data_IF_520951656121
#
_entry.id   IF_520951656121
#
_cell.length_a   1.000
_cell.length_b   1.000
_cell.length_c   1.000
_cell.angle_alpha   90.00
_cell.angle_beta   90.00
_cell.angle_gamma   90.00
#
_symmetry.space_group_name_H-M   'P 1'
#
loop_
_entity.id
_entity.type
_entity.pdbx_description
1 polymer ?
#
# COMPACT_ATOMS: atom_id res chain seq x y z
N UNK A 1 -3.85 20.70 -2.27
CA UNK A 1 -2.89 20.53 -1.19
C UNK A 1 -1.79 21.05 -1.14
N UNK A 2 -0.87 21.89 -0.13
CA UNK A 2 0.44 22.19 -0.39
C UNK A 2 0.82 21.08 0.04
N UNK A 3 2.06 20.54 -0.77
CA UNK A 3 2.73 19.43 -1.23
C UNK A 3 3.87 19.72 -0.24
N UNK A 4 4.23 20.30 0.34
CA UNK A 4 5.83 21.10 1.12
C UNK A 4 4.89 22.47 1.86
N UNK A 5 5.75 22.05 3.17
CA UNK A 5 5.65 23.48 4.24
C UNK A 5 7.31 23.68 4.42
N UNK A 6 7.60 25.13 4.90
CA UNK A 6 8.74 25.73 5.45
C UNK A 6 9.04 25.58 6.65
N UNK A 7 10.33 24.82 7.52
CA UNK A 7 10.00 24.79 8.83
C UNK A 7 11.61 25.23 9.12
N UNK A 8 11.98 25.86 10.58
CA UNK A 8 13.09 25.85 10.70
C UNK A 8 13.74 24.74 11.23
N UNK A 9 14.96 24.53 10.74
CA UNK A 9 15.76 23.29 11.42
C UNK A 9 17.25 24.06 12.05
N UNK A 10 17.64 23.37 12.70
CA UNK A 10 18.74 23.36 13.57
C UNK A 10 19.78 22.48 12.58
N UNK A 11 20.40 22.68 11.44
CA UNK A 11 21.48 21.91 11.13
C UNK A 11 22.71 21.78 12.28
N UNK A 12 23.67 20.91 12.55
CA UNK A 12 24.67 20.52 13.05
C UNK A 12 25.76 19.81 12.23
N UNK A 13 27.27 20.35 12.76
CA UNK A 13 28.38 19.74 11.53
C UNK A 13 29.17 19.01 12.71
N UNK A 14 28.69 18.91 13.89
CA UNK A 14 29.39 18.57 15.62
C UNK A 14 30.08 19.60 15.87
N UNK A 15 30.65 20.75 15.31
CA UNK A 15 31.35 21.98 15.46
C UNK A 15 30.12 23.48 15.92
N UNK A 16 29.47 23.19 15.16
CA UNK A 16 28.53 24.64 14.85
C UNK A 16 27.31 24.07 14.67
N UNK A 17 26.22 24.89 14.98
CA UNK A 17 24.53 25.02 14.89
C UNK A 17 24.49 25.93 14.11
N UNK A 18 23.44 25.77 12.96
CA UNK A 18 22.97 26.72 12.14
C UNK A 18 21.10 26.71 11.78
N UNK A 19 20.73 27.84 12.13
CA UNK A 19 18.80 27.40 12.03
C UNK A 19 18.92 27.99 10.19
N UNK A 20 18.68 27.35 9.45
CA UNK A 20 18.07 27.45 8.20
C UNK A 20 16.40 27.20 8.25
N UNK A 21 15.94 27.76 7.07
CA UNK A 21 14.83 27.29 6.72
C UNK A 21 15.02 26.15 5.53
N UNK A 22 13.69 24.73 5.87
CA UNK A 22 14.37 24.06 4.85
C UNK A 22 12.41 23.25 4.50
N UNK A 23 12.54 22.58 3.18
CA UNK A 23 11.08 22.28 3.07
C UNK A 23 11.12 20.60 3.61
N UNK A 24 10.05 20.74 4.05
CA UNK A 24 9.07 19.51 4.63
C UNK A 24 8.07 18.64 3.60
N UNK A 25 8.18 17.58 3.09
CA UNK A 25 6.93 17.32 2.88
C UNK A 25 5.81 16.71 3.72
N UNK A 26 4.63 17.35 2.91
CA UNK A 26 3.41 16.82 3.87
C UNK A 26 3.18 15.32 3.41
N UNK A 27 2.90 14.32 4.31
CA UNK A 27 1.75 13.08 4.28
C UNK A 27 0.09 13.85 4.23
N UNK A 28 -0.67 12.83 3.54
CA UNK A 28 -1.74 12.87 3.81
C UNK A 28 -2.81 11.62 4.27
N UNK A 29 -3.59 11.05 4.91
CA UNK A 29 -4.32 10.41 4.96
C UNK A 29 -5.48 9.86 3.98
N UNK A 30 -4.90 9.35 2.61
CA UNK A 30 -5.77 8.50 1.78
C UNK A 30 -6.26 7.24 2.21
N UNK A 31 -7.83 7.89 2.79
CA UNK A 31 -8.91 6.38 2.75
C UNK A 31 -9.82 5.92 1.32
N UNK A 32 -9.10 4.91 1.29
CA UNK A 32 -9.37 3.25 0.23
C UNK A 32 -10.57 2.71 0.90
N UNK A 33 -11.92 2.95 -0.21
CA UNK A 33 -13.23 2.77 -0.47
C UNK A 33 -13.31 1.98 -1.82
N UNK A 34 -13.68 0.06 -1.66
CA UNK A 34 -13.71 -0.65 -2.39
C UNK A 34 -15.68 -0.90 -2.13
N UNK A 35 -16.11 -0.60 -3.02
CA UNK A 35 -17.89 -0.58 -3.04
C UNK A 35 -19.05 0.13 -2.21
N UNK A 36 -18.07 0.98 -1.53
CA UNK A 36 -18.35 1.61 -0.15
C UNK A 36 -18.20 1.28 0.92
N UNK A 37 -17.05 0.52 1.05
CA UNK A 37 -16.72 0.04 2.13
C UNK A 37 -15.20 0.32 2.56
N UNK A 38 -15.04 0.80 3.76
CA UNK A 38 -13.04 1.25 3.92
C UNK A 38 -12.49 0.17 4.03
N UNK A 39 -11.45 0.03 3.35
CA UNK A 39 -10.25 -0.61 2.99
C UNK A 39 -9.03 -0.57 4.09
N UNK A 40 -9.13 1.05 3.45
CA UNK A 40 -7.66 1.08 4.22
C UNK A 40 -7.27 2.67 4.52
N UNK A 41 -6.21 2.95 5.19
CA UNK A 41 -5.88 3.94 5.43
C UNK A 41 -4.59 4.21 4.56
N UNK A 42 -3.61 5.21 4.15
CA UNK A 42 -2.58 5.17 3.28
C UNK A 42 -1.97 6.81 4.28
N UNK A 43 -0.73 6.66 4.75
CA UNK A 43 -0.13 8.18 4.99
C UNK A 43 0.66 7.89 3.01
N UNK A 44 0.59 9.50 2.71
CA UNK A 44 1.33 9.64 1.55
C UNK A 44 1.47 10.72 0.87
N UNK A 45 2.36 11.17 0.11
CA UNK A 45 2.51 12.44 -0.79
C UNK A 45 1.17 12.98 -1.21
N UNK A 46 0.36 13.99 -1.82
CA UNK A 46 -0.69 13.93 -1.91
C UNK A 46 -0.71 14.15 -3.86
N UNK A 47 0.46 13.52 -4.39
CA UNK A 47 0.58 13.10 -5.80
C UNK A 47 0.18 11.67 -6.35
N UNK A 48 -0.32 11.32 -7.63
CA UNK A 48 -0.47 10.10 -8.44
C UNK A 48 -1.51 9.23 -7.11
N UNK A 49 -2.24 9.72 -6.84
CA UNK A 49 -3.47 9.44 -5.72
C UNK A 49 -4.04 7.99 -6.93
N UNK A 50 -4.66 8.16 -7.57
CA UNK A 50 -5.09 7.20 -8.64
C UNK A 50 -4.31 5.66 -8.69
N UNK A 51 -2.87 6.28 -9.36
CA UNK A 51 -2.06 5.26 -9.75
C UNK A 51 -1.72 4.59 -8.32
N UNK A 52 -1.05 4.92 -7.52
CA UNK A 52 -1.70 4.79 -6.33
C UNK A 52 -2.23 3.70 -5.43
N UNK A 53 -3.84 4.11 -5.52
CA UNK A 53 -4.94 3.09 -5.17
C UNK A 53 -4.66 2.11 -5.89
N UNK A 54 -4.99 2.18 -7.11
CA UNK A 54 -4.69 1.29 -7.96
C UNK A 54 -3.98 0.24 -8.17
N UNK A 55 -2.61 0.58 -8.19
CA UNK A 55 -1.32 -0.34 -7.77
C UNK A 55 -1.53 -1.03 -6.69
N UNK A 56 -1.66 -0.20 -5.50
CA UNK A 56 -2.05 -0.65 -4.28
C UNK A 56 -3.16 -1.95 -3.97
N UNK A 57 -4.40 -1.93 -4.84
CA UNK A 57 -5.53 -2.83 -4.83
C UNK A 57 -5.08 -4.08 -6.00
N UNK A 58 -4.08 -3.94 -6.95
CA UNK A 58 -3.62 -4.91 -7.54
C UNK A 58 -2.33 -5.67 -6.55
N UNK A 59 -1.90 -4.83 -5.68
CA UNK A 59 -0.92 -5.78 -5.29
C UNK A 59 -1.37 -7.28 -4.09
N UNK A 60 -3.01 -6.68 -4.02
CA UNK A 60 -3.21 -7.16 -3.03
C UNK A 60 -4.24 -8.38 -3.15
N UNK A 61 -4.21 -9.60 -4.84
CA UNK A 61 -4.52 -10.42 -4.82
C UNK A 61 -3.15 -11.04 -5.98
N UNK A 62 -2.62 -12.49 -5.09
CA UNK A 62 -1.80 -13.14 -6.67
C UNK A 62 -2.19 -14.29 -6.86
N UNK A 63 -2.19 -14.68 -8.35
CA UNK A 63 -2.83 -15.59 -9.04
C UNK A 63 -2.11 -16.69 -9.57
N UNK A 64 -2.17 -18.24 -9.65
CA UNK A 64 -1.71 -18.76 -10.15
C UNK A 64 -2.08 -19.70 -11.06
N UNK A 65 -1.55 -20.29 -12.51
CA UNK A 65 -2.14 -21.76 -12.74
C UNK A 65 -1.85 -23.03 -11.93
N UNK A 66 -0.34 -23.05 -10.39
CA UNK A 66 -0.40 -23.96 -10.28
C UNK A 66 -0.47 -24.32 -8.51
N UNK A 67 -0.29 -25.04 -8.17
CA UNK A 67 -0.33 -24.97 -6.38
C UNK A 67 0.56 -23.83 -5.63
N UNK A 68 0.25 -23.67 -4.70
CA UNK A 68 0.88 -22.73 -4.12
C UNK A 68 1.93 -23.78 -2.97
N UNK A 69 2.89 -22.99 -2.68
CA UNK A 69 3.52 -23.27 -1.60
C UNK A 69 3.16 -23.09 0.17
N UNK A 70 2.77 -24.09 1.18
CA UNK A 70 2.89 -23.93 2.43
C UNK A 70 2.81 -22.44 3.29
N UNK A 71 4.61 -21.78 2.56
CA UNK A 71 4.87 -20.49 3.45
C UNK A 71 4.20 -19.91 2.33
N UNK A 72 3.62 -19.30 0.86
CA UNK A 72 3.20 -18.77 0.29
C UNK A 72 1.82 -18.47 0.81
N UNK A 73 1.28 -19.62 1.31
CA UNK A 73 0.02 -19.16 1.88
C UNK A 73 -0.14 -18.94 3.09
N UNK A 74 1.03 -18.72 3.86
CA UNK A 74 1.32 -18.49 5.48
C UNK A 74 1.32 -16.69 5.33
N UNK A 75 2.27 -16.34 3.67
CA UNK A 75 2.90 -14.57 3.97
C UNK A 75 1.73 -13.90 3.40
N UNK A 76 0.49 -15.17 2.26
CA UNK A 76 -0.22 -14.21 1.67
C UNK A 76 -1.46 -14.17 3.28
N UNK A 77 -1.82 -14.81 3.98
CA UNK A 77 -2.48 -14.44 5.54
C UNK A 77 -1.57 -13.67 6.12
N UNK A 78 -0.47 -13.17 6.35
CA UNK A 78 -0.17 -12.75 7.05
C UNK A 78 0.08 -10.79 6.58
N UNK A 79 -0.19 -10.97 5.17
CA UNK A 79 0.39 -9.76 4.26
C UNK A 79 -1.30 -9.08 3.93
N UNK A 80 -2.38 -9.54 4.63
CA UNK A 80 -3.80 -9.73 4.12
C UNK A 80 -3.91 -9.54 2.63
N UNK A 81 -3.20 -10.40 1.86
CA UNK A 81 -3.20 -10.60 0.21
C UNK A 81 -4.39 -11.92 0.05
N UNK A 82 -5.00 -11.78 -0.87
CA UNK A 82 -5.75 -12.55 -1.66
C UNK A 82 -4.85 -14.06 -2.60
N UNK A 83 -4.71 -14.67 -2.22
CA UNK A 83 -3.87 -15.99 -2.85
C UNK A 83 -4.63 -16.92 -3.85
N UNK A 84 -4.85 -16.91 -5.04
CA UNK A 84 -5.49 -17.86 -6.03
C UNK A 84 -4.65 -18.99 -6.28
N UNK A 85 -4.76 -20.24 -6.58
CA UNK A 85 -3.96 -20.65 -6.97
C UNK A 85 -4.53 -22.27 -7.98
N UNK A 86 -4.16 -23.20 -8.79
CA UNK A 86 -5.25 -23.54 -10.09
C UNK A 86 -6.35 -23.04 -10.70
N UNK A 87 -6.42 -21.93 -10.93
CA UNK A 87 -6.78 -21.32 -12.11
C UNK A 87 -6.73 -22.00 -13.80
N UNK A 88 -7.83 -21.84 -14.15
CA UNK A 88 -8.57 -22.17 -14.77
C UNK A 88 -9.89 -21.43 -15.51
N UNK A 89 -10.13 -21.82 -16.81
CA UNK A 89 -11.23 -20.82 -17.44
C UNK A 89 -12.36 -20.29 -16.53
N UNK A 90 -12.82 -21.13 -15.92
CA UNK A 90 -14.58 -21.04 -15.03
C UNK A 90 -13.75 -21.62 -13.30
N UNK A 91 -13.19 -21.97 -12.83
CA UNK A 91 -12.48 -22.20 -11.87
C UNK A 91 -11.27 -22.10 -11.28
N UNK A 92 -11.15 -21.88 -9.93
CA UNK A 92 -10.10 -21.43 -9.22
C UNK A 92 -10.09 -21.64 -7.13
N UNK A 93 -9.18 -21.94 -6.96
CA UNK A 93 -9.00 -22.09 -5.50
C UNK A 93 -8.36 -20.80 -5.02
N UNK A 94 -8.79 -20.56 -3.94
CA UNK A 94 -8.92 -19.02 -2.90
C UNK A 94 -8.25 -19.43 -1.69
N UNK A 95 -7.00 -19.23 -1.69
CA UNK A 95 -6.51 -20.08 -0.41
C UNK A 95 -6.51 -18.71 0.82
N UNK A 96 -6.91 -17.44 0.44
CA UNK A 96 -6.69 -16.41 1.74
C UNK A 96 -7.62 -15.47 1.06
N UNK A 97 -8.09 -14.75 1.92
CA UNK A 97 -9.26 -13.25 1.48
C UNK A 97 -10.17 -13.71 0.63
N UNK A 98 -10.65 -14.78 0.65
CA UNK A 98 -12.19 -15.20 -0.53
C UNK A 98 -12.94 -14.57 -0.70
N UNK A 99 -13.28 -13.31 0.35
CA UNK A 99 -14.70 -12.49 0.31
C UNK A 99 -14.15 -11.02 -0.67
N UNK A 100 -12.93 -10.91 -0.90
CA UNK A 100 -12.43 -10.10 -2.07
C UNK A 100 -13.17 -10.63 -3.20
N UNK A 101 -13.21 -11.32 -3.96
CA UNK A 101 -13.95 -12.10 -4.79
C UNK A 101 -15.49 -12.46 -4.95
N UNK A 102 -16.16 -11.68 -6.06
CA UNK A 102 -17.43 -11.53 -6.08
C UNK A 102 -17.58 -12.22 -7.36
#
# INVERSE_FOLDING_TARGET
>A
MDKTFQIKVSKYDGKHSKVVDELAICEYPLNIFVNGRHLTVLLCTPEKLEELTVGFLIFHIVISKSAPTYLSIKFAEALNVTLVGFVRERRMNVYTNPQRII
#
